data_IF_007380094827
#
_entry.id   IF_007380094827
#
_cell.length_a   1.000
_cell.length_b   1.000
_cell.length_c   1.000
_cell.angle_alpha   90.00
_cell.angle_beta   90.00
_cell.angle_gamma   90.00
#
_symmetry.space_group_name_H-M   'P 1'
#
loop_
_entity.id
_entity.type
_entity.pdbx_description
1 polymer ?
#
# COMPACT_ATOMS: atom_id res chain seq x y z
N UNK A 1 5.11 -17.15 -8.77
CA UNK A 1 6.86 -17.17 -8.06
C UNK A 1 6.49 -16.34 -6.99
N UNK A 2 6.62 -17.47 -5.76
CA UNK A 2 6.89 -16.70 -4.88
C UNK A 2 7.77 -15.49 -4.41
N UNK A 3 7.83 -14.27 -4.57
CA UNK A 3 8.42 -13.05 -4.32
C UNK A 3 9.78 -13.44 -2.86
N UNK A 4 11.09 -13.22 -2.83
CA UNK A 4 11.66 -13.08 -2.32
C UNK A 4 11.96 -12.01 -1.17
N UNK A 5 12.12 -12.33 0.07
CA UNK A 5 11.99 -11.01 1.05
C UNK A 5 13.11 -9.79 0.57
N UNK A 6 14.16 -9.91 0.05
CA UNK A 6 14.56 -9.14 -0.67
C UNK A 6 14.30 -8.33 -1.55
N UNK A 7 13.14 -8.27 -2.64
CA UNK A 7 11.78 -7.83 -3.87
C UNK A 7 11.34 -7.38 -3.04
N UNK A 8 10.39 -7.95 -1.82
CA UNK A 8 9.87 -7.44 -0.89
C UNK A 8 10.16 -5.92 -0.16
N UNK A 9 11.30 -5.80 0.10
CA UNK A 9 12.34 -5.06 0.92
C UNK A 9 12.18 -3.93 -0.02
N UNK A 10 12.71 -3.92 -1.27
CA UNK A 10 12.48 -3.32 -2.26
C UNK A 10 11.44 -2.78 -2.95
N UNK A 11 10.47 -3.53 -2.93
CA UNK A 11 8.91 -2.70 -3.38
C UNK A 11 8.66 -1.71 -2.02
N UNK A 12 8.61 -2.36 -0.74
CA UNK A 12 9.13 -1.32 0.04
C UNK A 12 9.13 -0.04 0.15
N UNK A 13 10.89 -0.14 0.08
CA UNK A 13 11.45 1.11 -0.30
C UNK A 13 10.99 2.39 -1.24
N UNK A 14 10.04 1.47 -2.24
CA UNK A 14 9.61 2.11 -3.55
C UNK A 14 7.67 2.75 -3.10
N UNK A 15 7.48 2.08 -2.04
CA UNK A 15 6.34 2.08 -1.51
C UNK A 15 6.13 3.57 -0.51
N UNK A 16 7.54 3.52 0.05
CA UNK A 16 7.91 4.83 1.12
C UNK A 16 8.07 5.90 0.35
N UNK A 17 8.35 5.64 -1.28
CA UNK A 17 8.80 7.16 -1.98
C UNK A 17 7.45 7.84 -2.06
N UNK A 18 6.38 6.98 -2.39
CA UNK A 18 4.67 7.54 -2.54
C UNK A 18 4.47 7.35 -1.37
N UNK A 19 4.93 8.15 -0.52
CA UNK A 19 3.48 7.71 0.73
C UNK A 19 2.82 8.75 0.43
N UNK A 20 3.37 10.16 0.47
CA UNK A 20 2.69 11.44 0.05
C UNK A 20 1.27 10.99 -0.64
N UNK A 21 1.48 10.39 -2.11
CA UNK A 21 -0.10 9.97 -3.18
C UNK A 21 -0.75 9.18 -2.19
N UNK A 22 -0.39 8.15 -0.92
CA UNK A 22 -1.32 7.45 -0.14
C UNK A 22 -1.93 8.60 0.56
N UNK A 23 -1.36 9.36 1.30
CA UNK A 23 -1.63 10.38 2.25
C UNK A 23 -2.95 11.55 1.39
N UNK A 24 -2.42 12.00 0.23
CA UNK A 24 -3.72 12.65 -0.64
C UNK A 24 -4.53 12.02 -1.25
N UNK A 25 -4.72 10.57 -1.37
CA UNK A 25 -5.76 9.56 -1.62
C UNK A 25 -6.44 9.55 -0.15
N UNK A 26 -6.13 10.15 0.88
CA UNK A 26 -6.85 9.26 1.90
C UNK A 26 -7.38 11.18 1.81
N UNK A 27 -6.64 11.95 2.22
CA UNK A 27 -7.47 13.16 2.45
C UNK A 27 -8.91 13.45 1.46
N UNK A 28 -8.24 13.33 -0.13
CA UNK A 28 -9.45 13.52 -0.89
C UNK A 28 -10.67 12.18 -0.50
N UNK A 29 -10.43 11.09 -0.17
CA UNK A 29 -11.42 10.14 0.40
C UNK A 29 -11.96 10.72 1.73
N UNK A 30 -11.87 11.34 2.71
CA UNK A 30 -12.10 12.46 3.81
C UNK A 30 -11.84 11.15 4.85
N UNK A 31 -10.88 10.12 4.63
CA UNK A 31 -10.66 9.21 5.39
C UNK A 31 -9.06 9.01 6.29
N UNK A 32 -9.40 8.81 7.28
CA UNK A 32 -8.04 9.37 8.31
C UNK A 32 -7.48 7.85 8.41
N UNK A 33 -6.23 7.63 9.18
CA UNK A 33 -5.06 6.51 9.20
C UNK A 33 -6.13 5.75 10.08
N UNK A 34 -6.80 6.47 11.42
CA UNK A 34 -7.73 5.73 12.41
C UNK A 34 -8.84 5.38 11.67
N UNK A 35 -9.50 5.70 11.47
CA UNK A 35 -11.17 5.26 10.55
C UNK A 35 -10.60 4.71 9.76
N UNK A 36 -9.83 4.53 8.29
CA UNK A 36 -9.52 3.96 7.71
C UNK A 36 -9.14 2.16 8.57
N UNK A 37 -8.87 2.67 9.51
CA UNK A 37 -8.10 1.22 10.47
C UNK A 37 -9.37 0.39 10.92
N UNK A 38 -10.74 1.39 11.46
CA UNK A 38 -11.62 0.78 12.26
C UNK A 38 -12.68 0.35 11.22
N UNK A 39 -12.76 0.81 9.57
CA UNK A 39 -13.37 -0.27 8.75
C UNK A 39 -12.59 -1.27 8.04
N UNK A 40 -11.21 -1.35 8.32
CA UNK A 40 -10.89 -2.60 7.34
C UNK A 40 -10.31 -3.45 8.87
N UNK A 41 -10.85 -3.05 10.27
CA UNK A 41 -10.34 -3.54 11.17
C UNK A 41 -9.09 -4.24 11.87
N UNK A 42 -8.14 -3.20 11.36
CA UNK A 42 -6.55 -3.59 11.62
C UNK A 42 -6.09 -2.24 11.95
N UNK A 43 -4.90 -2.31 12.69
CA UNK A 43 -4.43 -1.42 13.88
C UNK A 43 -4.05 -0.13 13.17
N UNK A 44 -4.60 0.89 12.86
CA UNK A 44 -3.55 2.22 12.15
C UNK A 44 -1.73 2.18 12.37
N UNK A 45 -1.47 1.50 12.83
CA UNK A 45 -0.13 0.85 13.38
C UNK A 45 0.15 0.59 11.67
N UNK A 46 -0.64 -0.54 11.73
CA UNK A 46 -0.44 -1.56 9.91
C UNK A 46 -0.39 -0.93 8.66
N UNK A 47 -1.49 0.16 9.36
CA UNK A 47 -1.87 1.41 7.83
C UNK A 47 0.02 1.90 7.83
N UNK A 48 -0.02 2.91 8.92
CA UNK A 48 1.74 3.46 8.88
C UNK A 48 2.88 2.54 7.90
N UNK A 49 2.47 1.43 8.89
CA UNK A 49 3.97 0.54 8.12
C UNK A 49 3.76 -0.12 7.18
N UNK A 50 2.13 -0.06 6.12
CA UNK A 50 2.13 -0.35 4.93
C UNK A 50 2.34 0.48 4.09
N UNK A 51 1.93 1.57 4.05
CA UNK A 51 2.18 2.92 3.88
C UNK A 51 4.02 3.05 3.32
N UNK A 52 4.46 3.41 4.77
CA UNK A 52 6.07 3.54 4.83
C UNK A 52 6.88 2.08 4.62
N UNK A 53 6.62 1.16 3.72
CA UNK A 53 6.52 0.00 2.84
C UNK A 53 7.34 -0.92 3.97
N UNK A 54 7.07 -0.86 4.96
CA UNK A 54 7.94 -1.87 6.39
C UNK A 54 6.95 -2.92 6.81
N UNK A 55 5.58 -2.96 6.23
CA UNK A 55 4.89 -4.02 6.19
C UNK A 55 3.68 -4.34 5.14
N UNK A 56 3.41 -5.58 4.33
CA UNK A 56 2.43 -5.66 3.21
C UNK A 56 1.52 -6.18 3.94
N UNK A 57 0.36 -5.54 3.89
CA UNK A 57 -0.76 -5.93 4.29
C UNK A 57 -2.10 -5.32 3.00
N UNK A 58 -2.45 -6.69 2.29
CA UNK A 58 -3.31 -6.98 1.19
C UNK A 58 -4.28 -5.95 1.22
N UNK A 59 -5.05 -5.83 2.79
CA UNK A 59 -6.20 -5.55 2.77
C UNK A 59 -6.48 -4.23 2.81
N UNK A 60 -5.34 -3.47 3.02
CA UNK A 60 -4.94 -2.26 2.96
C UNK A 60 -4.67 -1.76 1.51
N UNK A 61 -4.18 -2.50 1.23
CA UNK A 61 -3.98 -2.11 -0.45
C UNK A 61 -4.94 -2.75 -1.07
N UNK A 62 -5.98 -3.04 -1.00
CA UNK A 62 -6.88 -3.74 -1.78
C UNK A 62 -8.13 -2.53 -1.58
N UNK A 63 -8.34 -1.89 -0.50
CA UNK A 63 -8.72 -0.62 -0.26
C UNK A 63 -8.43 0.42 -0.78
N UNK A 64 -7.09 0.66 -1.11
CA UNK A 64 -6.58 1.82 -1.57
C UNK A 64 -7.05 1.53 -3.50
N UNK A 65 -6.89 0.27 -3.56
CA UNK A 65 -7.31 -0.21 -5.21
C UNK A 65 -8.31 -0.08 -5.60
N UNK A 66 -9.50 -0.57 -4.62
CA UNK A 66 -10.93 -0.11 -5.11
C UNK A 66 -11.11 1.53 -5.09
N UNK A 67 -10.45 2.47 -4.45
CA UNK A 67 -10.39 3.44 -4.21
C UNK A 67 -9.90 4.42 -5.43
N UNK A 68 -9.05 3.54 -6.51
CA UNK A 68 -8.95 3.89 -7.92
C UNK A 68 -7.69 4.86 -7.48
N UNK A 69 -6.86 4.05 -6.79
CA UNK A 69 -5.06 4.51 -6.21
C UNK A 69 -4.63 3.79 -7.54
N UNK A 70 -3.75 4.28 -8.19
CA UNK A 70 -3.30 3.61 -8.88
C UNK A 70 -2.06 2.84 -9.09
N UNK A 71 -2.14 1.23 -9.70
CA UNK A 71 -1.16 0.33 -9.25
C UNK A 71 0.41 0.70 -8.86
N UNK A 72 0.91 1.27 -9.49
CA UNK A 72 2.14 1.83 -9.72
C UNK A 72 2.62 2.48 -8.63
N UNK A 73 1.65 3.44 -7.74
CA UNK A 73 1.78 3.64 -6.00
C UNK A 73 1.59 2.21 -5.36
N UNK A 74 0.85 1.57 -5.47
CA UNK A 74 0.66 0.36 -4.42
C UNK A 74 1.75 -0.54 -4.56
N UNK A 75 2.60 -0.52 -5.50
CA UNK A 75 3.70 -1.15 -5.53
C UNK A 75 3.75 -3.07 -5.34
N UNK A 76 2.35 -3.34 -6.20
CA UNK A 76 1.71 -4.49 -5.46
C UNK A 76 2.58 -5.59 -6.18
N UNK A 77 3.11 -6.64 -5.24
CA UNK A 77 4.14 -8.17 -5.44
C UNK A 77 3.70 -8.81 -6.53
N UNK A 78 2.38 -8.90 -7.02
CA UNK A 78 0.93 -9.60 -7.54
C UNK A 78 1.30 -9.12 -9.26
N UNK A 79 1.41 -7.70 -9.63
CA UNK A 79 1.68 -6.90 -10.80
C UNK A 79 3.35 -6.15 -10.93
N UNK A 80 4.05 -6.48 -10.43
CA UNK A 80 5.34 -6.01 -10.46
C UNK A 80 6.21 -7.16 -11.34
N UNK A 81 5.48 -8.61 -11.56
CA UNK A 81 6.15 -9.57 -12.21
C UNK A 81 5.41 -9.05 -13.66
N UNK A 82 4.39 -8.15 -14.61
CA UNK A 82 3.80 -7.71 -15.41
C UNK A 82 4.10 -6.60 -16.19
N UNK A 83 4.89 -6.13 -15.60
CA UNK A 83 5.83 -4.86 -16.45
C UNK A 83 7.13 -5.21 -17.12
N UNK A 84 7.52 -6.61 -17.34
CA UNK A 84 8.41 -7.12 -17.87
C UNK A 84 8.13 -7.78 -18.96
N UNK A 85 7.14 -8.07 -19.74
CA UNK A 85 6.70 -8.58 -21.21
C UNK A 85 6.26 -7.31 -22.05
#
# INVERSE_FOLDING_TARGET
>A
MAMTPSQRAALGARRCTHRYRFREKLDECGYDSTTLAEELGVSPVTINRTINGSLHSPRVLNWFRDRGLAERFLCDPRKCGEEAA
#
